data_IF_554365016496
#
_entry.id   IF_554365016496
#
_cell.length_a   1.000
_cell.length_b   1.000
_cell.length_c   1.000
_cell.angle_alpha   90.00
_cell.angle_beta   90.00
_cell.angle_gamma   90.00
#
_symmetry.space_group_name_H-M   'P 1'
#
loop_
_entity.id
_entity.type
_entity.pdbx_description
1 polymer ?
#
# COMPACT_ATOMS: atom_id res chain seq x y z
N UNK A 1 -24.27 1.40 5.77
CA UNK A 1 -23.05 1.11 5.16
C UNK A 1 -22.75 2.05 4.43
N UNK A 2 -22.71 2.81 3.44
CA UNK A 2 -22.27 3.78 2.70
C UNK A 2 -22.67 4.69 3.35
N UNK A 3 -23.63 5.29 4.25
CA UNK A 3 -23.50 6.28 5.22
C UNK A 3 -22.38 6.01 5.84
N UNK A 4 -22.84 5.23 6.76
CA UNK A 4 -21.69 5.26 7.99
C UNK A 4 -20.28 4.79 7.16
N UNK A 5 -19.76 4.49 6.55
CA UNK A 5 -18.49 4.86 5.39
C UNK A 5 -17.82 6.24 5.68
N UNK A 6 -18.69 7.15 4.97
CA UNK A 6 -19.47 8.38 4.45
C UNK A 6 -19.02 9.21 6.02
N UNK A 7 -19.76 8.67 6.98
CA UNK A 7 -19.64 9.28 8.54
C UNK A 7 -18.61 9.49 9.45
N UNK A 8 -18.11 7.94 9.16
CA UNK A 8 -17.37 7.25 10.63
C UNK A 8 -15.69 7.41 9.92
N UNK A 9 -15.53 7.46 8.75
CA UNK A 9 -14.16 7.57 7.70
C UNK A 9 -14.26 8.36 7.12
N UNK A 10 -14.84 8.48 6.16
CA UNK A 10 -14.16 9.54 5.26
C UNK A 10 -13.90 11.02 5.29
N UNK A 11 -14.94 11.43 5.91
CA UNK A 11 -15.36 12.63 6.62
C UNK A 11 -14.08 12.66 7.28
N UNK A 12 -13.65 11.89 7.83
CA UNK A 12 -12.72 11.52 8.78
C UNK A 12 -11.03 12.40 8.09
N UNK A 13 -10.91 11.21 6.96
CA UNK A 13 -9.97 11.11 6.34
C UNK A 13 -9.69 12.62 5.01
N UNK A 14 -11.23 13.19 4.68
CA UNK A 14 -11.39 13.65 3.98
C UNK A 14 -10.71 15.06 4.32
N UNK A 15 -11.11 15.69 5.65
CA UNK A 15 -10.90 16.25 6.82
C UNK A 15 -9.16 16.22 6.66
N UNK A 16 -8.39 15.07 7.36
CA UNK A 16 -7.31 14.35 7.79
C UNK A 16 -6.19 15.28 5.85
N UNK A 17 -6.89 14.90 4.86
CA UNK A 17 -5.98 15.01 3.39
C UNK A 17 -6.31 16.32 3.10
N UNK A 18 -7.29 17.18 3.15
CA UNK A 18 -7.60 18.20 2.65
C UNK A 18 -6.83 19.13 3.45
N UNK A 19 -6.81 19.43 4.90
CA UNK A 19 -6.23 20.75 5.87
C UNK A 19 -4.78 20.06 6.43
N UNK A 20 -4.09 19.09 6.21
CA UNK A 20 -3.18 18.34 6.53
C UNK A 20 -2.04 17.80 5.09
N UNK A 21 -2.82 17.31 4.13
CA UNK A 21 -1.62 16.35 3.78
C UNK A 21 -1.48 16.95 2.31
N UNK A 22 -2.82 17.78 1.48
CA UNK A 22 -2.58 18.00 0.32
C UNK A 22 -2.23 19.52 0.36
N UNK A 23 -2.56 20.14 1.50
CA UNK A 23 -2.17 21.76 2.18
C UNK A 23 -0.93 21.73 2.20
N UNK A 24 0.08 20.85 2.16
CA UNK A 24 1.33 21.08 2.86
C UNK A 24 2.44 20.22 1.68
N UNK A 25 2.84 20.89 0.76
CA UNK A 25 4.03 20.71 -0.55
C UNK A 25 5.22 19.49 0.19
N UNK A 26 5.61 19.68 1.42
CA UNK A 26 6.61 19.44 2.04
C UNK A 26 6.95 17.94 2.75
N UNK A 27 6.64 18.57 3.87
CA UNK A 27 6.38 18.22 5.51
C UNK A 27 5.36 18.25 5.97
N UNK A 28 4.67 17.50 6.49
CA UNK A 28 3.45 17.70 7.62
C UNK A 28 3.86 16.73 8.73
N UNK A 29 3.16 16.78 10.11
CA UNK A 29 2.94 15.65 11.38
C UNK A 29 1.47 15.11 11.26
N UNK A 30 1.84 13.91 11.50
CA UNK A 30 0.67 13.28 11.67
C UNK A 30 0.40 12.51 13.04
N UNK A 31 -0.38 13.15 13.83
CA UNK A 31 -0.37 12.00 15.60
C UNK A 31 -0.60 10.61 15.12
N UNK A 32 -0.71 9.49 15.90
CA UNK A 32 -0.83 8.25 16.06
C UNK A 32 -2.38 8.19 15.60
N UNK A 33 -3.76 8.79 16.18
CA UNK A 33 -4.97 8.67 15.49
C UNK A 33 -5.03 8.81 14.22
N UNK A 34 -4.48 10.09 13.24
CA UNK A 34 -4.70 10.64 12.41
C UNK A 34 -3.65 9.39 11.77
N UNK A 35 -2.72 8.32 11.97
CA UNK A 35 -2.05 7.61 11.30
C UNK A 35 -3.33 6.56 10.77
N UNK A 36 -4.04 6.16 12.35
CA UNK A 36 -4.97 5.23 12.18
C UNK A 36 -6.06 5.41 11.34
N UNK A 37 -6.61 6.95 11.31
CA UNK A 37 -7.95 7.01 10.22
C UNK A 37 -7.35 7.08 8.91
N UNK A 38 -5.95 6.82 8.09
CA UNK A 38 -5.28 6.79 7.53
C UNK A 38 -5.29 5.40 6.72
N UNK A 39 -4.57 4.75 7.78
CA UNK A 39 -4.44 3.39 7.74
C UNK A 39 -5.82 2.48 7.51
N UNK A 40 -7.15 2.85 8.07
CA UNK A 40 -8.46 2.68 8.38
C UNK A 40 -8.81 2.66 7.22
N UNK A 41 -8.94 4.06 6.55
CA UNK A 41 -9.45 4.36 4.88
C UNK A 41 -9.10 3.41 3.77
N UNK A 42 -7.68 3.52 3.87
CA UNK A 42 -7.03 2.51 2.86
C UNK A 42 -7.04 1.37 3.00
N UNK A 43 -7.73 0.71 4.41
CA UNK A 43 -8.06 -0.77 4.56
C UNK A 43 -9.63 -1.01 3.56
N UNK A 44 -10.09 0.16 4.19
CA UNK A 44 -11.45 0.06 3.30
C UNK A 44 -11.80 0.26 2.18
N UNK A 45 -10.78 0.97 1.88
CA UNK A 45 -10.54 0.87 0.10
C UNK A 45 -9.65 -0.25 -0.63
N UNK A 46 -8.96 -1.00 0.06
CA UNK A 46 -8.60 -2.48 -0.37
C UNK A 46 -9.52 -3.25 -0.49
N UNK A 47 -10.52 -3.43 0.71
CA UNK A 47 -11.77 -4.24 1.13
C UNK A 47 -12.92 -3.93 0.17
N UNK A 48 -13.43 -2.87 -0.31
CA UNK A 48 -14.56 -2.56 -0.91
C UNK A 48 -14.40 -2.75 -2.34
N UNK A 49 -13.05 -3.84 -2.72
CA UNK A 49 -13.07 -4.55 -3.87
C UNK A 49 -13.82 -5.55 -3.58
N UNK A 50 -14.75 -6.35 -4.72
CA UNK A 50 -15.62 -7.06 -4.81
C UNK A 50 -14.81 -7.98 -5.64
N UNK A 51 -14.13 -8.90 -4.99
CA UNK A 51 -13.52 -9.66 -6.27
C UNK A 51 -14.40 -10.48 -7.17
N UNK A 52 -13.99 -10.02 -8.13
CA UNK A 52 -15.27 -11.31 -9.11
C UNK A 52 -15.20 -12.80 -9.21
N UNK A 53 -15.86 -13.03 -9.80
CA UNK A 53 -15.42 -14.96 -9.79
C UNK A 53 -14.18 -15.17 -11.01
N UNK A 54 -14.07 -14.59 -11.67
CA UNK A 54 -13.01 -14.10 -12.57
C UNK A 54 -11.49 -13.76 -11.68
N UNK A 55 -11.47 -13.61 -10.79
CA UNK A 55 -10.91 -12.66 -10.20
C UNK A 55 -10.73 -13.48 -8.83
N UNK A 56 -11.70 -14.26 -8.37
CA UNK A 56 -11.50 -15.38 -7.65
C UNK A 56 -10.08 -16.73 -7.68
N UNK A 57 -9.25 -16.69 -6.59
CA UNK A 57 -8.00 -17.68 -6.53
C UNK A 57 -8.68 -19.38 -5.95
N UNK A 58 -8.69 -19.80 -7.69
CA UNK A 58 -8.93 -21.17 -7.25
C UNK A 58 -8.00 -22.26 -6.36
N UNK A 59 -7.90 -22.31 -5.58
CA UNK A 59 -7.10 -22.72 -4.83
C UNK A 59 -7.50 -24.43 -5.17
N UNK A 60 -6.42 -25.26 -5.74
CA UNK A 60 -7.20 -26.86 -5.98
C UNK A 60 -7.13 -27.34 -4.60
N UNK A 61 -8.34 -27.96 -4.94
CA UNK A 61 -8.72 -28.95 -3.80
C UNK A 61 -9.84 -28.48 -2.40
N UNK A 62 -10.03 -27.31 -2.81
CA UNK A 62 -10.88 -26.20 -2.17
C UNK A 62 -12.68 -26.28 -2.80
N UNK A 63 -13.30 -26.29 -2.08
CA UNK A 63 -14.76 -25.88 -2.55
C UNK A 63 -15.06 -24.23 -2.08
N UNK A 64 -16.34 -23.67 -2.81
CA UNK A 64 -16.72 -22.54 -3.16
C UNK A 64 -16.68 -22.24 -1.55
N UNK A 65 -17.62 -22.94 -0.87
CA UNK A 65 -18.00 -22.75 0.43
C UNK A 65 -17.07 -22.63 1.20
N UNK A 66 -15.81 -23.12 1.47
CA UNK A 66 -14.42 -23.19 2.00
C UNK A 66 -13.98 -21.97 1.32
N UNK A 67 -14.00 -21.53 0.52
CA UNK A 67 -13.25 -20.24 -0.18
C UNK A 67 -14.05 -18.88 0.52
N UNK A 68 -15.41 -18.83 0.17
CA UNK A 68 -16.15 -17.94 0.73
C UNK A 68 -16.17 -17.76 2.19
N UNK A 69 -16.05 -18.58 2.89
CA UNK A 69 -15.65 -18.70 4.28
C UNK A 69 -14.22 -17.95 5.14
N UNK A 70 -13.46 -18.41 4.14
CA UNK A 70 -12.00 -18.04 3.84
C UNK A 70 -11.96 -16.17 3.86
N UNK A 71 -12.75 -15.70 2.51
CA UNK A 71 -13.36 -14.62 2.40
C UNK A 71 -13.88 -13.79 3.29
N UNK A 72 -14.38 -14.41 4.17
CA UNK A 72 -15.99 -14.11 4.92
C UNK A 72 -16.74 -12.70 4.31
N UNK A 73 -17.55 -12.21 5.33
CA UNK A 73 -18.71 -10.99 4.44
C UNK A 73 -17.93 -9.78 4.26
N UNK A 74 -18.21 -9.72 3.40
CA UNK A 74 -17.26 -8.44 2.85
C UNK A 74 -17.83 -7.18 3.62
N UNK A 75 -19.10 -7.13 3.91
CA UNK A 75 -19.74 -6.30 4.58
C UNK A 75 -19.41 -6.08 6.17
N UNK A 76 -19.39 -6.95 6.53
CA UNK A 76 -18.97 -7.42 8.13
C UNK A 76 -17.61 -7.27 8.27
N UNK A 77 -16.62 -7.32 7.18
CA UNK A 77 -15.29 -7.09 7.17
C UNK A 77 -14.77 -5.48 7.16
N UNK A 78 -15.78 -4.80 6.47
CA UNK A 78 -15.73 -3.39 6.36
C UNK A 78 -15.95 -3.02 7.83
N UNK A 79 -17.23 -3.23 8.61
CA UNK A 79 -17.71 -2.62 9.72
C UNK A 79 -16.50 -3.31 10.76
N UNK A 80 -15.92 -4.29 10.70
CA UNK A 80 -14.97 -4.54 12.00
C UNK A 80 -14.30 -3.18 12.07
N UNK A 81 -13.61 -2.90 10.79
CA UNK A 81 -12.87 -2.00 10.72
C UNK A 81 -13.11 -0.52 11.14
N UNK A 82 -14.28 -0.57 10.53
CA UNK A 82 -14.87 0.66 10.59
C UNK A 82 -14.88 1.01 12.41
N UNK A 83 -15.73 -0.16 12.49
CA UNK A 83 -15.71 -0.07 14.69
C UNK A 83 -14.68 -0.03 15.24
N UNK A 84 -13.46 -0.17 14.77
CA UNK A 84 -12.16 -0.15 15.67
C UNK A 84 -11.64 1.34 15.83
N UNK A 85 -11.41 1.86 17.16
CA UNK A 85 -11.56 2.88 18.09
C UNK A 85 -9.89 3.31 18.27
N UNK A 86 -8.96 2.06 18.32
CA UNK A 86 -7.35 1.85 18.56
C UNK A 86 -6.93 0.81 17.80
N UNK A 87 -5.29 1.28 17.71
CA UNK A 87 -4.62 0.29 17.15
C UNK A 87 -5.14 -1.05 17.45
N UNK A 88 -5.01 -1.10 18.73
CA UNK A 88 -4.84 -2.56 19.10
C UNK A 88 -5.65 -3.48 18.99
N UNK A 89 -7.15 -2.70 19.17
CA UNK A 89 -8.41 -3.29 18.78
C UNK A 89 -8.00 -3.80 16.57
N UNK A 90 -7.46 -2.72 16.46
CA UNK A 90 -7.32 -3.43 14.70
C UNK A 90 -6.36 -3.87 14.25
N UNK A 91 -5.45 -4.53 15.61
CA UNK A 91 -4.64 -5.59 15.31
C UNK A 91 -4.98 -6.78 15.91
N UNK A 92 -6.07 -6.93 16.03
CA UNK A 92 -6.58 -8.23 16.50
C UNK A 92 -7.00 -9.18 15.07
N UNK A 93 -7.36 -8.31 14.50
CA UNK A 93 -7.35 -9.16 13.12
C UNK A 93 -6.42 -9.38 12.37
N UNK A 94 -5.20 -9.52 12.84
CA UNK A 94 -3.73 -10.14 12.30
C UNK A 94 -3.14 -11.32 12.96
N UNK A 95 -3.85 -11.59 13.94
CA UNK A 95 -3.67 -12.43 14.71
C UNK A 95 -4.23 -13.85 14.67
N UNK A 96 -3.52 -14.35 13.99
CA UNK A 96 -3.92 -15.90 13.18
C UNK A 96 -4.42 -16.89 13.98
N UNK A 97 -4.62 -16.58 15.44
CA UNK A 97 -5.07 -17.21 16.90
C UNK A 97 -6.78 -16.84 16.73
N UNK A 98 -7.01 -15.88 16.01
CA UNK A 98 -8.52 -14.91 16.55
C UNK A 98 -9.45 -16.03 15.86
N UNK A 99 -9.69 -16.63 16.30
CA UNK A 99 -11.20 -17.51 15.21
C UNK A 99 -12.02 -16.38 14.81
N UNK A 100 -12.37 -15.02 14.77
CA UNK A 100 -13.28 -14.21 14.09
C UNK A 100 -12.24 -13.71 12.73
N UNK A 101 -11.05 -13.84 12.59
CA UNK A 101 -10.62 -13.53 11.66
C UNK A 101 -10.45 -13.95 10.38
N UNK A 102 -11.35 -13.68 9.23
CA UNK A 102 -10.78 -14.30 8.24
C UNK A 102 -9.88 -13.95 7.27
N UNK A 103 -9.33 -14.57 6.85
CA UNK A 103 -8.19 -14.78 6.10
C UNK A 103 -7.86 -13.66 4.73
N UNK A 104 -8.71 -13.08 4.45
CA UNK A 104 -9.07 -11.98 3.37
C UNK A 104 -8.93 -10.79 4.57
N UNK A 105 -9.54 -10.43 5.59
CA UNK A 105 -9.50 -9.81 6.53
C UNK A 105 -8.05 -9.27 7.27
N UNK A 106 -7.68 -10.20 7.25
CA UNK A 106 -6.18 -10.74 7.85
C UNK A 106 -5.49 -10.58 6.76
N UNK A 107 -5.28 -10.75 5.80
CA UNK A 107 -4.24 -10.48 4.63
C UNK A 107 -3.91 -8.71 4.52
N UNK A 108 -4.64 -8.40 4.45
CA UNK A 108 -5.15 -6.48 4.27
C UNK A 108 -4.67 -5.51 5.22
N UNK A 109 -5.31 -5.85 6.42
CA UNK A 109 -5.13 -5.57 7.51
C UNK A 109 -3.58 -5.55 7.98
N UNK A 110 -3.21 -6.68 7.92
CA UNK A 110 -1.79 -6.84 8.04
C UNK A 110 -1.26 -5.97 7.25
N UNK A 111 -0.76 -5.84 5.65
CA UNK A 111 -0.45 -5.39 4.70
C UNK A 111 0.02 -3.95 5.17
N UNK A 112 -1.26 -3.36 5.42
CA UNK A 112 -1.87 -2.09 5.56
C UNK A 112 -1.13 -1.54 6.68
N UNK A 113 -1.55 -2.37 8.44
CA UNK A 113 -1.18 -1.66 9.68
C UNK A 113 0.12 -2.42 9.82
N UNK A 114 0.73 -2.74 9.30
CA UNK A 114 2.16 -3.11 9.24
C UNK A 114 3.11 -2.78 8.54
N UNK A 115 3.14 -2.04 7.16
CA UNK A 115 3.46 -1.18 6.70
C UNK A 115 3.93 0.07 7.05
N UNK A 116 4.80 1.24 6.60
CA UNK A 116 5.45 2.11 6.94
C UNK A 116 4.49 3.01 5.82
N UNK A 117 4.53 4.17 6.48
CA UNK A 117 3.62 5.17 5.23
C UNK A 117 4.51 6.07 4.43
N UNK A 118 4.71 6.16 2.94
CA UNK A 118 5.55 7.42 2.29
C UNK A 118 4.38 8.09 1.44
N UNK A 119 4.62 9.60 1.67
CA UNK A 119 3.95 10.12 0.44
C UNK A 119 5.01 10.82 -0.38
N UNK A 120 4.06 10.64 -1.82
CA UNK A 120 5.34 11.10 -2.95
C UNK A 120 4.16 12.25 -3.68
N UNK A 121 4.56 12.40 -4.39
CA UNK A 121 4.35 14.41 -5.35
C UNK A 121 4.74 13.93 -7.01
N UNK A 122 4.15 14.51 -7.78
CA UNK A 122 4.51 14.33 -8.66
C UNK A 122 5.00 16.09 -9.52
N UNK A 123 4.64 16.92 -8.47
CA UNK A 123 4.63 18.41 -9.00
C UNK A 123 6.34 18.82 -10.36
N UNK A 124 6.84 18.26 -9.90
CA UNK A 124 8.47 18.17 -10.48
C UNK A 124 8.32 18.13 -11.94
N UNK A 125 7.51 16.94 -12.19
CA UNK A 125 7.72 15.76 -13.71
C UNK A 125 6.43 16.24 -14.43
N UNK A 126 5.68 16.42 -13.91
CA UNK A 126 4.39 17.13 -15.04
C UNK A 126 3.55 15.55 -15.60
N UNK A 127 3.85 14.55 -14.48
CA UNK A 127 2.82 13.33 -14.62
C UNK A 127 2.02 13.46 -13.28
N UNK A 128 0.47 13.34 -14.06
CA UNK A 128 -0.68 12.89 -12.78
C UNK A 128 -0.60 11.35 -12.69
N UNK A 129 -0.85 10.54 -11.42
CA UNK A 129 -1.73 9.85 -11.04
C UNK A 129 -2.92 9.61 -11.76
N UNK A 130 -2.60 8.34 -12.35
CA UNK A 130 -3.86 7.85 -12.54
C UNK A 130 -4.38 6.76 -11.42
N UNK A 131 -6.12 7.23 -11.19
CA UNK A 131 -6.85 6.49 -10.27
C UNK A 131 -7.64 5.95 -10.70
N UNK A 132 -7.41 4.01 -10.42
CA UNK A 132 -8.13 2.97 -11.16
C UNK A 132 -9.39 3.16 -10.16
N UNK A 133 -10.25 2.12 -10.56
CA UNK A 133 -11.59 1.60 -10.01
C UNK A 133 -11.49 0.87 -8.54
N UNK A 134 -10.35 0.12 -8.53
CA UNK A 134 -10.14 -0.59 -7.26
C UNK A 134 -9.65 0.23 -6.30
N UNK A 135 -9.29 1.70 -6.64
CA UNK A 135 -8.47 2.81 -5.92
C UNK A 135 -7.13 2.29 -5.43
N UNK A 136 -6.06 0.95 -6.09
CA UNK A 136 -5.00 1.34 -5.59
C UNK A 136 -4.02 0.13 -6.41
N UNK A 137 -2.96 -0.32 -6.16
CA UNK A 137 -2.61 -1.49 -6.70
C UNK A 137 -0.99 -1.88 -5.59
N UNK A 138 -1.24 -3.47 -5.80
CA UNK A 138 0.13 -4.15 -5.00
C UNK A 138 1.13 -4.14 -6.27
N UNK A 139 2.16 -4.18 -5.57
CA UNK A 139 3.68 -4.72 -6.36
C UNK A 139 4.41 -5.92 -5.34
N UNK A 140 5.04 -6.75 -5.89
CA UNK A 140 5.37 -8.02 -5.78
C UNK A 140 6.78 -8.39 -6.56
N UNK A 141 8.12 -7.53 -5.70
CA UNK A 141 9.31 -7.77 -6.36
C UNK A 141 9.81 -8.91 -6.48
N UNK A 142 10.97 -9.01 -6.80
CA UNK A 142 12.14 -10.57 -6.94
C UNK A 142 12.27 -11.01 -5.87
N UNK A 143 11.63 -10.28 -4.42
CA UNK A 143 12.27 -10.80 -3.09
C UNK A 143 10.45 -11.38 -2.87
N UNK A 144 9.58 -10.35 -2.79
CA UNK A 144 8.58 -10.75 -2.27
C UNK A 144 8.24 -12.12 -1.33
N UNK A 145 8.38 -13.33 -1.19
CA UNK A 145 8.22 -14.23 -0.65
C UNK A 145 9.67 -14.58 0.09
N UNK A 146 10.63 -13.85 -0.37
CA UNK A 146 12.18 -14.10 0.06
C UNK A 146 12.37 -13.24 1.22
N UNK A 147 11.69 -12.31 1.24
CA UNK A 147 11.70 -11.43 2.67
C UNK A 147 11.82 -12.32 3.67
N UNK A 148 10.46 -13.04 3.97
CA UNK A 148 10.27 -13.63 4.92
C UNK A 148 11.61 -14.77 5.20
N UNK A 149 12.07 -15.34 4.53
CA UNK A 149 13.07 -16.43 4.87
C UNK A 149 14.25 -15.64 5.20
N UNK A 150 14.90 -15.01 4.15
CA UNK A 150 15.66 -14.10 3.97
C UNK A 150 15.89 -13.51 5.88
N UNK A 151 14.81 -12.45 6.51
CA UNK A 151 14.59 -11.86 7.90
C UNK A 151 14.39 -13.34 8.49
N UNK A 152 14.06 -14.32 8.90
CA UNK A 152 14.07 -15.28 9.79
C UNK A 152 15.89 -15.73 9.76
N UNK A 153 16.62 -15.99 8.51
CA UNK A 153 18.05 -16.46 8.27
C UNK A 153 19.05 -15.31 8.78
N UNK A 154 18.43 -14.04 8.91
CA UNK A 154 19.38 -12.81 10.13
C UNK A 154 19.19 -13.44 11.24
N UNK A 155 17.53 -13.85 11.86
CA UNK A 155 17.45 -14.09 13.03
C UNK A 155 18.48 -15.41 13.33
N UNK A 156 18.60 -16.09 12.48
CA UNK A 156 19.23 -17.23 12.82
C UNK A 156 20.48 -17.01 13.13
N UNK A 157 21.13 -16.23 12.47
CA UNK A 157 22.65 -15.54 12.85
C UNK A 157 23.08 -14.59 13.74
N UNK A 158 22.09 -13.72 13.95
CA UNK A 158 22.51 -12.36 14.67
C UNK A 158 21.52 -12.58 16.54
N UNK A 159 20.60 -13.58 16.31
CA UNK A 159 19.51 -13.82 17.46
C UNK A 159 18.87 -12.45 18.32
N UNK A 160 18.63 -11.58 16.79
CA UNK A 160 18.11 -10.34 17.19
C UNK A 160 16.29 -10.45 17.42
N UNK A 161 15.63 -10.26 17.89
CA UNK A 161 14.21 -10.50 18.55
C UNK A 161 13.63 -9.44 17.79
N UNK A 162 14.16 -7.99 17.29
CA UNK A 162 13.73 -7.38 16.76
C UNK A 162 13.05 -8.16 15.19
N UNK A 163 14.03 -9.04 14.72
CA UNK A 163 13.84 -9.72 13.48
C UNK A 163 12.42 -10.86 13.66
N UNK A 164 12.52 -11.07 14.72
CA UNK A 164 11.83 -12.31 14.70
C UNK A 164 10.33 -11.59 14.40
N UNK A 165 9.78 -10.15 15.41
CA UNK A 165 8.85 -9.33 15.41
C UNK A 165 8.87 -9.08 14.14
N UNK A 166 10.09 -8.48 13.16
CA UNK A 166 9.35 -7.85 11.88
C UNK A 166 9.22 -9.11 10.52
N UNK A 167 9.64 -10.53 10.94
CA UNK A 167 9.40 -11.19 10.14
C UNK A 167 7.72 -11.71 10.26
N UNK A 168 7.32 -11.39 11.58
CA UNK A 168 5.62 -11.82 12.19
C UNK A 168 4.87 -10.36 10.90
N UNK A 169 5.22 -9.60 10.77
CA UNK A 169 4.62 -8.21 10.07
C UNK A 169 5.07 -8.24 8.43
N UNK A 170 5.54 -9.04 7.85
CA UNK A 170 5.38 -9.79 6.82
C UNK A 170 4.52 -9.98 5.90
N UNK A 171 4.10 -9.34 4.67
CA UNK A 171 3.22 -10.05 3.84
C UNK A 171 4.32 -10.16 2.05
N UNK A 172 3.90 -10.99 1.39
CA UNK A 172 4.39 -10.87 0.06
C UNK A 172 4.75 -9.29 -0.82
N UNK A 173 3.52 -8.50 -0.63
CA UNK A 173 3.78 -7.35 -1.47
C UNK A 173 4.80 -6.72 -0.37
N UNK A 174 6.03 -5.90 -1.50
CA UNK A 174 6.85 -4.90 -1.43
C UNK A 174 6.36 -3.26 -0.70
N UNK A 175 5.07 -3.22 -1.55
CA UNK A 175 4.03 -1.77 -1.10
C UNK A 175 2.34 -1.81 -1.87
N UNK A 176 2.23 -1.40 -1.32
CA UNK A 176 1.17 -0.89 -2.18
C UNK A 176 0.81 0.03 -2.67
N UNK A 177 0.77 1.01 -3.96
CA UNK A 177 0.16 2.50 -4.27
C UNK A 177 -1.57 3.18 -3.76
N UNK A 178 -1.44 3.95 -3.30
CA UNK A 178 -2.99 4.64 -3.36
C UNK A 178 -2.39 5.95 -3.75
N UNK A 179 -2.76 6.17 -5.28
CA UNK A 179 -3.29 7.91 -5.44
C UNK A 179 -4.78 8.26 -4.55
N UNK A 180 -3.85 9.20 -4.66
CA UNK A 180 -5.04 10.27 -3.53
C UNK A 180 -5.82 11.45 -3.58
N UNK A 181 -4.94 12.26 -4.87
CA UNK A 181 -4.83 13.40 -5.51
C UNK A 181 -4.53 13.15 -6.54
N UNK A 182 -4.38 13.86 -7.87
CA UNK A 182 -3.84 13.58 -9.45
C UNK A 182 -2.01 13.66 -9.17
N UNK A 183 -1.70 14.82 -8.02
CA UNK A 183 -0.59 14.54 -8.27
C UNK A 183 0.10 14.12 -6.59
N UNK A 184 -0.67 13.15 -6.09
CA UNK A 184 -0.16 12.67 -5.23
C UNK A 184 -0.53 11.35 -4.53
N UNK A 185 0.27 10.82 -4.10
CA UNK A 185 0.18 9.32 -3.50
C UNK A 185 0.55 9.01 -2.39
N UNK A 186 0.05 7.94 -1.76
CA UNK A 186 0.06 7.34 -0.31
C UNK A 186 0.97 5.62 -0.90
N UNK A 187 1.89 5.76 -0.61
CA UNK A 187 2.79 4.32 -0.81
C UNK A 187 2.88 3.48 0.80
N UNK A 188 2.31 2.10 1.04
CA UNK A 188 2.49 1.33 2.31
C UNK A 188 3.38 0.63 1.97
N UNK A 189 4.64 1.08 2.22
CA UNK A 189 6.01 -0.05 2.25
C UNK A 189 5.98 -1.19 3.38
N UNK A 190 6.82 -2.41 2.70
CA UNK A 190 6.63 -3.53 3.62
C UNK A 190 7.85 -3.30 4.74
N UNK A 191 7.71 -3.58 6.08
CA UNK A 191 8.86 -3.01 6.71
C UNK A 191 10.06 -3.36 6.77
N UNK A 192 10.12 -4.48 5.90
CA UNK A 192 11.17 -4.78 5.77
C UNK A 192 12.24 -4.43 4.99
N UNK A 193 11.59 -3.10 4.10
CA UNK A 193 12.78 -2.26 3.39
C UNK A 193 13.70 -1.73 4.61
N UNK A 194 13.09 -1.15 5.97
CA UNK A 194 14.30 -0.66 6.83
C UNK A 194 15.34 -1.53 7.17
N UNK A 195 15.92 -2.65 7.28
CA UNK A 195 16.79 -3.69 7.13
C UNK A 195 17.91 -2.83 5.96
N UNK A 196 17.07 -2.62 4.72
CA UNK A 196 17.86 -1.82 3.47
C UNK A 196 18.14 -0.39 3.23
N UNK A 197 17.55 0.17 3.99
CA UNK A 197 17.63 1.72 3.87
C UNK A 197 19.75 1.96 4.78
N UNK A 198 19.86 3.11 4.22
CA UNK A 198 20.40 3.79 4.96
C UNK A 198 20.53 4.11 6.45
N UNK A 199 22.05 3.53 6.88
CA UNK A 199 21.82 3.45 8.34
C UNK A 199 21.26 1.88 9.00
N UNK A 200 20.67 1.02 8.51
CA UNK A 200 20.98 -0.18 8.76
C UNK A 200 21.69 -0.99 9.22
N UNK A 201 21.70 -1.49 10.58
CA UNK A 201 22.82 -2.34 10.75
C UNK A 201 22.91 -3.96 10.22
N UNK A 202 21.85 -4.34 9.56
CA UNK A 202 21.96 -5.14 8.56
C UNK A 202 22.33 -5.25 6.97
N UNK A 203 23.45 -5.88 6.81
CA UNK A 203 24.27 -6.12 5.74
C UNK A 203 23.23 -6.97 4.94
N UNK A 204 22.17 -6.39 4.15
CA UNK A 204 21.29 -7.30 2.83
C UNK A 204 21.76 -6.95 1.65
N UNK A 205 22.61 -8.35 1.04
CA UNK A 205 22.52 -8.05 -0.30
C UNK A 205 21.48 -8.96 -1.23
N UNK A 206 21.18 -7.57 -2.17
CA UNK A 206 20.43 -7.67 -2.70
C UNK A 206 20.69 -8.57 -3.95
N UNK A 207 19.40 -9.48 -4.75
CA UNK A 207 19.78 -10.55 -5.89
C UNK A 207 20.32 -9.93 -6.94
N UNK A 208 21.32 -10.65 -7.57
CA UNK A 208 21.81 -10.18 -9.20
C UNK A 208 20.91 -9.62 -10.05
N UNK A 209 19.65 -10.33 -10.33
CA UNK A 209 18.69 -9.69 -11.13
C UNK A 209 18.39 -8.24 -10.69
N UNK A 210 18.38 -7.39 -9.54
CA UNK A 210 17.68 -6.29 -8.90
C UNK A 210 19.12 -6.09 -7.78
N UNK A 211 20.19 -5.03 -8.53
CA UNK A 211 21.13 -5.28 -7.41
C UNK A 211 21.41 -3.73 -7.00
N UNK A 212 19.55 -3.17 -7.12
CA UNK A 212 19.89 -1.87 -6.65
C UNK A 212 18.40 -1.74 -6.18
N UNK A 213 17.62 -0.59 -5.21
CA UNK A 213 16.53 -0.57 -4.46
C UNK A 213 15.81 -0.55 -5.57
N UNK A 214 15.84 0.73 -6.15
CA UNK A 214 15.38 0.90 -7.41
C UNK A 214 14.41 0.08 -8.96
N UNK A 215 15.78 -1.10 -8.81
CA UNK A 215 15.73 -2.29 -9.81
C UNK A 215 14.81 -3.09 -9.20
N UNK A 216 15.02 -3.45 -7.75
CA UNK A 216 13.94 -4.05 -7.20
C UNK A 216 12.58 -2.94 -6.86
N UNK A 217 12.14 -2.58 -6.33
CA UNK A 217 11.17 -1.84 -6.13
C UNK A 217 10.58 -0.87 -7.87
N UNK A 218 11.56 -0.85 -9.10
CA UNK A 218 10.77 -0.35 -9.97
C UNK A 218 10.59 1.13 -9.77
N UNK A 219 10.68 1.60 -8.43
CA UNK A 219 10.51 3.23 -8.41
C UNK A 219 11.69 3.66 -7.79
N UNK A 220 11.72 4.97 -7.74
CA UNK A 220 12.55 5.72 -6.63
C UNK A 220 13.89 5.30 -6.48
N UNK A 221 14.58 5.96 -5.51
CA UNK A 221 15.67 5.93 -4.30
C UNK A 221 15.45 5.22 -3.06
N UNK A 222 16.70 5.10 -2.51
CA UNK A 222 16.82 4.97 -0.97
C UNK A 222 16.15 5.76 -0.31
N UNK A 223 16.30 7.36 -0.51
CA UNK A 223 15.74 8.21 -0.31
C UNK A 223 14.39 8.65 0.26
N UNK A 224 13.49 7.75 -1.35
CA UNK A 224 12.27 7.80 -1.14
C UNK A 224 11.76 7.19 -0.25
N UNK A 225 12.32 5.99 0.07
CA UNK A 225 11.92 4.30 0.70
C UNK A 225 12.35 5.30 2.47
N UNK A 226 12.35 5.89 3.03
CA UNK A 226 12.61 6.57 4.27
C UNK A 226 11.20 6.83 4.93
N UNK A 227 11.13 5.95 5.92
CA UNK A 227 9.98 5.78 6.69
C UNK A 227 9.73 7.07 8.07
N UNK A 228 8.91 7.82 8.25
CA UNK A 228 8.41 9.09 8.86
C UNK A 228 9.64 8.39 10.21
N UNK A 229 9.80 9.90 10.67
CA UNK A 229 10.15 10.11 11.76
C UNK A 229 9.54 10.22 13.12
N UNK A 230 9.62 9.30 13.66
CA UNK A 230 8.65 8.97 15.39
C UNK A 230 9.71 9.66 16.09
N UNK A 231 8.32 10.55 16.48
CA UNK A 231 8.96 11.45 17.53
C UNK A 231 8.05 10.93 18.88
N UNK A 232 8.55 9.74 19.46
CA UNK A 232 8.03 9.42 21.29
C UNK A 232 7.88 10.47 22.13
N UNK A 233 6.70 10.61 22.35
CA UNK A 233 6.44 11.38 23.47
C UNK A 233 5.95 10.95 25.09
N UNK A 234 7.12 10.89 25.61
CA UNK A 234 6.49 9.93 27.22
C UNK A 234 5.74 10.66 27.75
N UNK A 235 3.96 9.73 27.62
CA UNK A 235 2.74 10.53 28.39
C UNK A 235 1.69 10.96 26.85
N UNK A 236 2.45 11.19 25.72
CA UNK A 236 1.54 11.62 24.94
C UNK A 236 1.50 10.66 23.82
N UNK A 237 0.40 11.18 22.55
CA UNK A 237 0.33 10.44 21.46
C UNK A 237 1.61 10.36 20.56
N UNK A 238 2.47 9.33 19.78
CA UNK A 238 3.56 9.40 18.94
C UNK A 238 3.16 10.87 17.72
N UNK A 239 3.98 11.24 17.52
CA UNK A 239 4.06 12.39 16.42
C UNK A 239 5.06 11.61 15.11
N UNK A 240 4.35 11.68 14.25
CA UNK A 240 4.93 11.00 12.56
C UNK A 240 5.29 12.05 12.01
N UNK A 241 6.59 12.73 11.87
CA UNK A 241 6.99 13.82 11.29
C UNK A 241 7.60 12.59 9.30
N UNK A 242 6.42 13.71 8.47
CA UNK A 242 6.16 12.85 7.14
C UNK A 242 6.98 13.61 6.21
N UNK A 243 7.38 12.94 5.17
CA UNK A 243 8.64 13.91 4.42
C UNK A 243 7.49 13.51 3.23
N UNK A 244 6.92 14.86 1.98
CA UNK A 244 6.37 14.61 0.79
C UNK A 244 7.72 14.40 -0.24
N UNK A 245 7.76 12.87 -0.66
CA UNK A 245 8.91 12.78 -1.77
C UNK A 245 8.57 13.66 -3.20
N UNK A 246 9.26 13.70 -3.83
CA UNK A 246 9.30 13.96 -4.73
C UNK A 246 9.72 12.76 -5.87
N UNK A 247 8.55 12.67 -7.16
CA UNK A 247 8.96 11.35 -8.27
C UNK A 247 9.28 12.09 -9.05
N UNK A 248 10.37 11.19 -9.77
CA UNK A 248 10.27 11.21 -11.47
C UNK A 248 9.59 10.77 -12.41
N UNK A 249 9.73 11.22 -13.38
CA UNK A 249 8.94 10.73 -14.50
C UNK A 249 9.05 9.39 -15.03
N UNK A 250 9.62 8.36 -14.81
CA UNK A 250 9.86 7.14 -14.77
C UNK A 250 9.47 6.50 -13.67
N UNK A 251 9.29 7.29 -12.42
CA UNK A 251 8.82 6.64 -11.13
C UNK A 251 7.39 6.42 -11.22
N UNK A 252 6.51 7.81 -11.86
CA UNK A 252 4.97 8.17 -12.21
C UNK A 252 5.02 7.30 -13.16
N UNK A 253 5.56 6.72 -14.15
CA UNK A 253 5.68 6.11 -15.49
C UNK A 253 5.30 4.13 -14.62
N UNK A 254 5.96 3.71 -14.19
CA UNK A 254 6.24 2.62 -13.90
C UNK A 254 5.09 2.50 -12.20
N UNK A 255 4.71 3.42 -11.67
CA UNK A 255 3.64 3.35 -10.06
C UNK A 255 2.00 3.34 -11.55
N UNK A 256 1.99 4.04 -12.37
CA UNK A 256 1.07 4.38 -12.85
C UNK A 256 0.56 2.59 -13.93
N UNK A 257 1.60 2.46 -14.41
CA UNK A 257 1.62 0.75 -14.94
C UNK A 257 0.74 -0.16 -13.81
N UNK A 258 1.26 -0.18 -12.77
CA UNK A 258 0.83 -0.92 -12.06
C UNK A 258 -1.03 -0.97 -11.57
N UNK A 259 -1.48 0.79 -11.58
CA UNK A 259 -2.54 1.35 -11.02
C UNK A 259 -3.47 1.09 -12.77
N UNK A 260 -2.69 0.97 -13.60
CA UNK A 260 -3.95 0.61 -15.19
C UNK A 260 -3.70 -0.74 -15.13
N UNK A 261 -2.66 -1.89 -14.84
CA UNK A 261 -2.72 -3.27 -15.12
C UNK A 261 -3.90 -3.82 -13.52
N UNK A 262 -4.24 -2.83 -12.43
CA UNK A 262 -5.12 -3.02 -11.33
C UNK A 262 -6.81 -2.61 -11.64
N UNK A 263 -6.69 -1.50 -12.69
CA UNK A 263 -7.98 -0.97 -12.75
C UNK A 263 -8.82 -2.16 -14.00
N UNK A 264 -10.18 -2.40 -13.24
CA UNK A 264 -11.19 -3.25 -13.81
C UNK A 264 -11.91 -2.52 -15.21
N UNK A 265 -12.51 -1.51 -14.84
CA UNK A 265 -13.49 -1.09 -15.87
C UNK A 265 -13.52 0.44 -15.92
N UNK A 266 -12.36 0.89 -15.04
CA UNK A 266 -12.80 2.41 -15.10
C UNK A 266 -11.25 3.31 -14.23
N UNK A 267 -11.16 4.50 -14.94
CA UNK A 267 -9.83 4.69 -14.58
C UNK A 267 -10.37 6.46 -14.58
N UNK A 268 -9.83 7.44 -13.39
CA UNK A 268 -10.01 8.96 -13.59
C UNK A 268 -8.43 9.04 -13.46
N UNK A 269 -8.19 9.86 -14.09
CA UNK A 269 -7.09 10.86 -14.42
C UNK A 269 -7.98 12.85 -14.91
N UNK A 270 -6.68 13.32 -14.13
CA UNK A 270 -6.96 14.84 -14.01
C UNK A 270 -6.45 15.05 -15.74
N UNK A 271 -5.58 15.14 -16.32
CA UNK A 271 -5.23 15.70 -17.59
C UNK A 271 -4.78 14.64 -18.26
N UNK A 272 -5.62 14.52 -19.53
CA UNK A 272 -4.95 13.56 -20.47
C UNK A 272 -3.59 13.32 -21.04
N UNK A 273 -3.12 15.00 -20.73
CA UNK A 273 -1.56 14.95 -21.32
C UNK A 273 -0.80 14.85 -20.48
N UNK A 274 -1.35 15.10 -19.23
CA UNK A 274 -0.02 14.26 -18.08
C UNK A 274 -0.06 13.39 -17.72
N UNK A 275 -1.01 12.06 -18.30
CA UNK A 275 -1.00 10.86 -18.56
C UNK A 275 -0.15 10.17 -19.78
N UNK A 276 0.21 10.95 -20.48
CA UNK A 276 0.23 10.45 -21.81
C UNK A 276 1.32 9.04 -21.62
N UNK A 277 2.57 9.78 -21.33
CA UNK A 277 3.83 8.86 -20.85
C UNK A 277 3.86 7.67 -20.24
N UNK A 278 2.81 8.02 -19.76
CA UNK A 278 2.57 6.48 -18.55
C UNK A 278 1.53 5.97 -19.15
N UNK A 279 0.67 5.92 -20.19
CA UNK A 279 -0.34 5.15 -21.11
C UNK A 279 0.99 4.72 -22.44
N UNK A 280 2.21 5.37 -22.71
CA UNK A 280 3.21 4.67 -23.82
C UNK A 280 3.44 3.52 -23.22
N UNK A 281 3.94 4.27 -21.70
CA UNK A 281 5.08 3.00 -21.05
C UNK A 281 4.35 1.73 -21.14
N UNK A 282 3.04 1.87 -21.19
CA UNK A 282 2.57 0.32 -20.33
C UNK A 282 2.04 -0.07 -21.76
N UNK A 283 2.27 0.44 -23.00
CA UNK A 283 1.59 -0.26 -24.26
C UNK A 283 3.11 -1.17 -24.92
N UNK A 284 4.58 -0.26 -24.61
CA UNK A 284 5.78 -1.18 -24.73
C UNK A 284 6.03 -1.92 -24.07
N UNK A 285 5.56 -2.26 -22.68
CA UNK A 285 5.93 -3.02 -21.44
C UNK A 285 5.34 -4.40 -21.83
N UNK A 286 4.54 -4.65 -23.10
CA UNK A 286 3.58 -5.75 -23.42
C UNK A 286 2.70 -6.37 -22.54
N UNK A 287 1.77 -5.91 -21.58
CA UNK A 287 1.20 -6.15 -20.95
C UNK A 287 -0.38 -6.32 -22.11
N UNK A 288 -0.86 -8.20 -21.47
CA UNK A 288 -1.85 -8.89 -22.19
C UNK A 288 -3.28 -8.34 -22.08
N UNK A 289 -3.54 -7.16 -21.17
CA UNK A 289 -4.71 -6.24 -20.93
C UNK A 289 -5.02 -5.15 -21.95
N UNK A 290 -6.08 -5.67 -22.24
CA UNK A 290 -6.64 -4.99 -23.39
C UNK A 290 -7.41 -3.30 -22.82
N UNK A 291 -6.69 -2.56 -23.32
CA UNK A 291 -6.74 -1.10 -22.86
C UNK A 291 -7.98 -0.20 -24.03
N UNK A 292 -8.72 -1.05 -25.01
CA UNK A 292 -9.26 -0.62 -26.02
C UNK A 292 -10.23 0.77 -25.38
N UNK A 293 -10.82 0.76 -24.25
CA UNK A 293 -11.27 1.42 -23.69
C UNK A 293 -11.11 3.13 -23.41
N UNK A 294 -9.65 2.70 -23.28
CA UNK A 294 -8.83 3.93 -23.48
C UNK A 294 -8.80 4.70 -24.24
N UNK A 295 -9.03 4.13 -25.77
CA UNK A 295 -9.25 4.42 -26.96
C UNK A 295 -10.54 5.32 -27.52
N UNK A 296 -10.68 6.25 -27.06
CA UNK A 296 -12.14 7.09 -27.52
C UNK A 296 -11.11 7.65 -29.05
N UNK A 297 -11.93 7.42 -30.14
CA UNK A 297 -11.89 8.04 -31.22
C UNK A 297 -11.71 9.51 -31.29
N UNK A 298 -10.88 10.22 -32.17
CA UNK A 298 -10.65 11.58 -32.66
C UNK A 298 -12.13 11.90 -32.57
#
# INVERSE_FOLDING_TARGET
MEKDFCQKIEVQFANLLNKKILFNKKRFILTADEILILKKFLIITVLRIKIAEEDKVKIPGMTEEELNSLEGDFYDNINKILDCKTKEEAFKYIDIYNETTNMNLHAYVKDILCSYTVFVRTNYCKEDFIIPDKGYASYEGPIHVKKLTGTLDLYKKSNDPFLINLARMLTPHDYSVFPIAHDMAIIKMSPFFKLIVDGSRYNIILPPEAPTISKLLGFGNVQTFTSPKVKENFGKTNEYKCEVKQLSVDDVCFLNSLLLLNARQYLAFADRENIKRSLEYVTHCNTEKDYSFIKQKP
#
